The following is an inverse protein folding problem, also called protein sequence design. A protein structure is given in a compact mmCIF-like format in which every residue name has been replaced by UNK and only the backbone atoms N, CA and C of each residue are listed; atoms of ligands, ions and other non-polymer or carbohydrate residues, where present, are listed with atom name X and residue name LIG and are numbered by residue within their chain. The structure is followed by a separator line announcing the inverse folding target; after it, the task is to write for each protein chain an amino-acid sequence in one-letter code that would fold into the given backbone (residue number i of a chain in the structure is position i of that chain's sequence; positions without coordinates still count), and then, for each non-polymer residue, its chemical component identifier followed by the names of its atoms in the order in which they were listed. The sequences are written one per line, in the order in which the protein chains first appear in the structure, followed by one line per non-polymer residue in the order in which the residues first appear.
data_IF_620045074694
#
_entry.id   IF_620045074694
#
_cell.length_a   1.000
_cell.length_b   1.000
_cell.length_c   1.000
_cell.angle_alpha   90.00
_cell.angle_beta   90.00
_cell.angle_gamma   90.00
#
_symmetry.space_group_name_H-M   'P 1'
#
loop_
_entity.id
_entity.type
_entity.pdbx_description
1 polymer ?
#
# COMPACT_ATOMS: atom_id res chain seq x y z
N UNK A 1 -33.40 -9.78 -2.53
CA UNK A 1 -32.09 -10.50 -2.89
C UNK A 1 -31.23 -9.61 -1.74
N UNK A 2 -31.30 -9.87 -0.60
CA UNK A 2 -30.21 -9.30 0.38
C UNK A 2 -29.02 -8.72 0.07
N UNK A 3 -28.92 -7.48 -0.42
CA UNK A 3 -26.95 -7.08 -0.88
C UNK A 3 -26.69 -7.01 0.51
N UNK A 4 -26.19 -8.37 0.73
CA UNK A 4 -24.89 -8.60 1.95
C UNK A 4 -23.68 -7.19 1.50
N UNK A 5 -23.78 -5.89 1.91
CA UNK A 5 -22.97 -5.18 1.62
C UNK A 5 -21.59 -5.02 2.37
N UNK A 6 -21.05 -5.71 1.66
CA UNK A 6 -19.53 -5.74 2.14
C UNK A 6 -19.15 -4.80 3.97
N UNK A 7 -19.09 -5.12 4.66
CA UNK A 7 -18.69 -4.07 6.06
C UNK A 7 -17.80 -3.28 5.44
N UNK A 8 -18.32 -2.41 6.33
CA UNK A 8 -17.76 -0.78 5.74
C UNK A 8 -16.56 -0.65 6.05
N UNK A 9 -15.45 -1.50 5.59
CA UNK A 9 -14.02 -1.02 5.72
C UNK A 9 -13.22 0.31 5.42
N UNK A 10 -12.93 0.79 6.59
CA UNK A 10 -12.64 2.10 6.84
C UNK A 10 -11.15 2.33 5.92
N UNK A 11 -11.59 2.05 4.85
CA UNK A 11 -10.32 1.96 3.62
C UNK A 11 -10.79 3.23 2.58
N UNK A 12 -9.98 3.81 2.53
CA UNK A 12 -10.08 4.85 1.04
C UNK A 12 -9.61 4.49 0.11
N UNK A 13 -10.25 4.49 -1.16
CA UNK A 13 -9.55 4.11 -2.52
C UNK A 13 -8.71 5.36 -2.70
N UNK A 14 -7.29 4.96 -2.83
CA UNK A 14 -6.85 6.60 -3.67
C UNK A 14 -6.30 6.47 -4.88
N UNK A 15 -6.81 7.24 -5.84
CA UNK A 15 -6.17 7.48 -7.16
C UNK A 15 -4.69 8.19 -7.17
N UNK A 16 -3.42 7.38 -7.32
CA UNK A 16 -2.39 8.51 -7.48
C UNK A 16 -1.45 7.57 -8.79
N UNK A 17 -1.09 8.85 -9.35
CA UNK A 17 -0.57 8.98 -10.94
C UNK A 17 0.77 8.78 -10.11
N UNK A 18 1.44 7.34 -10.28
CA UNK A 18 3.15 7.09 -10.38
C UNK A 18 3.56 7.39 -11.80
N UNK A 19 4.78 7.86 -11.98
CA UNK A 19 6.23 7.55 -13.07
C UNK A 19 5.97 5.65 -13.07
N UNK A 20 6.34 5.38 -14.66
CA UNK A 20 6.72 4.20 -15.15
C UNK A 20 8.04 3.61 -14.08
N UNK A 21 8.38 4.39 -14.02
CA UNK A 21 10.04 4.25 -13.32
C UNK A 21 9.80 3.52 -11.97
N UNK A 22 9.22 4.29 -11.01
CA UNK A 22 8.51 3.77 -9.91
C UNK A 22 7.46 3.16 -9.85
N UNK A 23 7.08 2.69 -10.64
CA UNK A 23 6.09 1.29 -10.70
C UNK A 23 6.96 0.10 -11.05
N UNK A 24 7.56 0.15 -12.00
CA UNK A 24 8.73 -0.74 -12.16
C UNK A 24 9.42 -1.47 -10.82
N UNK A 25 10.18 -0.54 -10.30
CA UNK A 25 10.80 -0.56 -9.28
C UNK A 25 10.49 -1.26 -8.07
N UNK A 26 8.25 -0.49 -7.82
CA UNK A 26 8.09 -1.34 -6.70
C UNK A 26 7.44 -3.11 -7.16
N UNK A 27 7.34 -3.21 -8.71
CA UNK A 27 6.95 -4.73 -9.13
C UNK A 27 8.43 -5.47 -8.85
N UNK A 28 9.45 -5.02 -9.13
CA UNK A 28 10.56 -5.75 -8.84
C UNK A 28 10.90 -5.88 -7.38
N UNK A 29 10.83 -5.08 -6.27
CA UNK A 29 10.80 -5.29 -4.83
C UNK A 29 9.75 -6.47 -4.56
N UNK A 30 8.23 -5.85 -5.10
CA UNK A 30 7.42 -7.00 -5.39
C UNK A 30 7.53 -8.75 -5.01
N UNK A 31 8.52 -8.60 -6.19
CA UNK A 31 8.73 -10.16 -6.80
C UNK A 31 10.00 -10.30 -5.59
N UNK A 32 10.55 -9.80 -5.00
CA UNK A 32 12.34 -10.56 -3.95
C UNK A 32 11.26 -10.54 -2.55
N UNK A 33 9.68 -9.85 -2.30
CA UNK A 33 9.32 -10.36 -1.40
C UNK A 33 8.37 -11.50 -1.29
N UNK A 34 8.13 -12.59 -0.49
CA UNK A 34 7.69 -13.91 -0.09
C UNK A 34 6.25 -14.36 -0.26
N UNK A 35 5.69 -13.37 -0.01
CA UNK A 35 4.12 -13.26 0.06
C UNK A 35 3.44 -12.11 -1.36
N UNK A 36 4.50 -11.99 -2.42
CA UNK A 36 4.20 -10.87 -3.59
C UNK A 36 2.73 -10.18 -3.36
N UNK A 37 3.33 -9.06 -2.68
CA UNK A 37 2.06 -8.38 -1.92
C UNK A 37 1.06 -7.89 -2.85
N UNK A 38 -0.31 -7.29 -3.13
CA UNK A 38 -0.36 -6.71 -4.27
C UNK A 38 -0.04 -5.19 -4.23
N UNK A 39 0.24 -4.56 -5.38
CA UNK A 39 0.51 -3.14 -5.53
C UNK A 39 0.41 -1.52 -4.28
N UNK A 40 -1.28 -2.09 -4.18
CA UNK A 40 -1.32 -1.17 -3.19
C UNK A 40 -1.21 -2.20 -1.45
N UNK A 41 -0.91 -2.83 -1.63
CA UNK A 41 -0.27 -3.65 0.09
C UNK A 41 1.23 -3.15 0.24
N UNK A 42 1.67 -3.15 -0.76
CA UNK A 42 3.24 -3.07 -1.14
C UNK A 42 3.15 -1.56 -0.70
N UNK A 43 2.56 -0.31 -1.41
CA UNK A 43 2.46 1.09 -1.48
C UNK A 43 1.94 0.87 0.56
N UNK A 44 1.29 0.34 1.09
CA UNK A 44 0.70 0.85 2.41
C UNK A 44 1.80 0.36 3.40
N UNK A 45 2.40 -0.90 2.86
CA UNK A 45 3.78 -1.07 3.92
C UNK A 45 4.69 0.01 3.80
N UNK A 46 5.24 0.61 2.68
CA UNK A 46 6.21 1.55 2.24
C UNK A 46 5.93 2.74 3.26
N UNK A 47 4.28 2.96 3.14
CA UNK A 47 3.75 4.26 3.91
C UNK A 47 3.72 4.25 5.00
N UNK A 48 3.82 3.04 5.89
CA UNK A 48 3.13 2.70 7.27
C UNK A 48 4.38 2.82 7.77
N UNK A 49 5.40 1.95 7.41
CA UNK A 49 7.21 2.38 7.60
C UNK A 49 7.60 3.46 7.67
N UNK A 50 7.41 4.11 6.80
CA UNK A 50 7.71 5.71 6.56
C UNK A 50 7.20 6.89 7.87
N UNK A 51 6.00 6.72 7.68
CA UNK A 51 5.64 7.22 8.96
C UNK A 51 5.60 6.55 10.38
N UNK A 52 5.96 5.29 10.22
CA UNK A 52 6.84 5.46 11.97
C UNK A 52 7.82 5.10 12.64
N UNK A 53 8.93 5.60 11.09
CA UNK A 53 9.89 5.88 11.43
C UNK A 53 9.87 7.83 11.43
N UNK A 54 9.50 8.50 10.69
CA UNK A 54 9.09 10.03 10.90
C UNK A 54 7.88 9.68 12.66
N UNK A 55 7.30 9.49 12.76
CA UNK A 55 7.06 9.57 14.02
C UNK A 55 7.72 9.18 15.28
N UNK A 56 8.75 8.73 14.83
CA UNK A 56 9.68 8.05 16.20
C UNK A 56 10.71 9.29 16.27
N UNK A 57 11.42 9.52 14.75
CA UNK A 57 12.19 10.91 14.79
C UNK A 57 11.53 12.18 15.47
N UNK A 58 10.10 12.35 16.04
CA UNK A 58 9.56 13.76 16.25
C UNK A 58 9.54 13.20 17.72
N UNK A 59 9.87 12.29 18.43
CA UNK A 59 9.75 12.02 19.72
C UNK A 59 10.95 12.34 20.59
#
# INVERSE_FOLDING_TARGET
MTQFGRPKTNTKAVTLRLSNEMLEALDSERRNQKDIPTRPEMIRRILADWLEQKSQAEK
#
